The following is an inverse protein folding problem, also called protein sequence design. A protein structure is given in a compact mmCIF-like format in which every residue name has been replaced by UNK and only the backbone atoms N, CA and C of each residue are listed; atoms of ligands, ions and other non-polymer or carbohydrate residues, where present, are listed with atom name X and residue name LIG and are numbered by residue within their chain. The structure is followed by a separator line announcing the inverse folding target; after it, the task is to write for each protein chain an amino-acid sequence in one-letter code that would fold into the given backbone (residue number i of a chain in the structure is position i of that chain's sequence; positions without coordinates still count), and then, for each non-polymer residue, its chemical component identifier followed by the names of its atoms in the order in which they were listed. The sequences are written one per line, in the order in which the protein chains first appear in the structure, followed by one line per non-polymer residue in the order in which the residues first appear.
data_IF_009466332217
#
_entry.id   IF_009466332217
#
_cell.length_a   1.000
_cell.length_b   1.000
_cell.length_c   1.000
_cell.angle_alpha   90.00
_cell.angle_beta   90.00
_cell.angle_gamma   90.00
#
_symmetry.space_group_name_H-M   'P 1'
#
loop_
_entity.id
_entity.type
_entity.pdbx_description
1 polymer ?
#
# COMPACT_ATOMS: atom_id res chain seq x y z
N UNK A 1 30.09 -7.12 8.67
CA UNK A 1 29.56 -7.78 7.21
C UNK A 1 28.68 -7.69 6.68
N UNK A 2 28.42 -7.34 5.16
CA UNK A 2 27.40 -7.87 4.50
C UNK A 2 26.54 -7.87 4.66
N UNK A 3 26.66 -9.94 5.25
CA UNK A 3 24.88 -10.42 5.24
C UNK A 3 24.54 -10.10 6.65
N UNK A 4 25.29 -9.75 7.87
CA UNK A 4 24.41 -9.37 9.03
C UNK A 4 24.18 -7.87 8.77
N UNK A 5 23.88 -7.07 8.15
CA UNK A 5 23.49 -5.69 7.64
C UNK A 5 22.70 -6.42 6.47
N UNK A 6 22.31 -7.11 5.35
CA UNK A 6 21.39 -7.69 5.17
C UNK A 6 20.18 -7.74 5.66
N UNK A 7 20.47 -9.15 6.36
CA UNK A 7 19.27 -9.74 6.95
C UNK A 7 18.25 -8.52 8.13
N UNK A 8 19.21 -7.04 8.75
CA UNK A 8 18.70 -6.39 9.64
C UNK A 8 18.03 -5.94 8.96
N UNK A 9 18.07 -5.38 7.35
CA UNK A 9 17.07 -4.75 6.54
C UNK A 9 16.24 -5.51 5.85
N UNK A 10 16.52 -6.80 6.03
CA UNK A 10 15.37 -7.50 5.27
C UNK A 10 14.14 -7.70 6.45
N UNK A 11 14.89 -7.48 7.72
CA UNK A 11 14.00 -7.96 8.93
C UNK A 11 13.06 -6.50 9.31
N UNK A 12 13.89 -5.56 9.23
CA UNK A 12 13.32 -3.60 9.33
C UNK A 12 12.35 -3.97 8.65
N UNK A 13 12.31 -4.16 6.79
CA UNK A 13 11.67 -3.51 5.80
C UNK A 13 10.39 -4.71 5.34
N UNK A 14 10.34 -5.63 6.55
CA UNK A 14 9.43 -6.89 6.37
C UNK A 14 8.79 -7.19 7.65
N UNK A 15 9.04 -6.28 8.77
CA UNK A 15 8.60 -6.15 10.25
C UNK A 15 6.90 -6.33 9.53
N UNK A 16 6.02 -7.22 10.72
CA UNK A 16 4.80 -7.11 11.10
C UNK A 16 4.13 -6.61 11.84
N UNK A 17 5.04 -5.21 12.56
CA UNK A 17 4.53 -4.51 13.49
C UNK A 17 4.50 -3.06 13.16
N UNK A 18 5.08 -2.88 11.31
CA UNK A 18 4.90 -1.45 11.18
C UNK A 18 3.76 -0.99 10.87
N UNK A 19 3.86 0.07 11.89
CA UNK A 19 2.73 0.87 11.84
C UNK A 19 1.95 0.83 10.11
N UNK A 20 0.76 1.34 10.57
CA UNK A 20 0.01 1.47 8.94
C UNK A 20 -0.42 2.90 9.12
N UNK A 21 0.26 3.64 8.94
CA UNK A 21 0.12 5.54 8.55
C UNK A 21 -0.60 5.60 7.39
N UNK A 22 -1.32 6.14 7.57
CA UNK A 22 -2.61 6.56 6.07
C UNK A 22 -3.35 8.26 6.23
N UNK A 23 -3.57 8.32 5.19
CA UNK A 23 -4.29 9.80 4.92
C UNK A 23 -5.94 9.18 5.12
N UNK A 24 -6.46 10.47 6.16
CA UNK A 24 -7.72 10.28 6.31
C UNK A 24 -8.67 10.79 5.34
N UNK A 25 -9.53 10.36 4.80
CA UNK A 25 -10.08 11.27 3.42
C UNK A 25 -11.65 10.41 3.43
N UNK A 26 -12.92 11.02 3.60
CA UNK A 26 -14.10 10.97 3.50
C UNK A 26 -14.56 9.59 4.70
N UNK A 27 -13.93 9.84 6.01
CA UNK A 27 -14.52 8.96 6.59
C UNK A 27 -13.69 7.42 6.70
N UNK A 28 -12.99 7.66 5.79
CA UNK A 28 -11.87 6.58 5.68
C UNK A 28 -10.46 6.79 6.15
N UNK A 29 -9.59 5.91 6.37
CA UNK A 29 -7.77 5.93 6.26
C UNK A 29 -7.45 5.35 5.21
N UNK A 30 -6.69 5.62 4.23
CA UNK A 30 -6.28 5.41 3.13
C UNK A 30 -4.79 4.84 3.04
N UNK A 31 -4.53 3.14 3.37
CA UNK A 31 -2.79 3.16 3.25
C UNK A 31 -2.39 2.47 2.61
N UNK A 32 -1.19 2.57 2.28
CA UNK A 32 -0.21 1.51 1.28
C UNK A 32 0.56 1.19 1.95
N UNK A 33 0.49 -0.15 1.47
CA UNK A 33 1.14 -1.67 2.71
C UNK A 33 1.79 -2.43 1.30
N UNK A 34 2.81 -2.28 2.48
CA UNK A 34 4.00 -3.53 1.45
C UNK A 34 4.12 -4.99 2.81
N UNK A 35 4.74 -5.40 2.75
CA UNK A 35 5.28 -6.80 3.37
C UNK A 35 5.61 -8.01 2.93
N UNK A 36 5.90 -9.05 3.57
CA UNK A 36 6.80 -10.10 2.48
C UNK A 36 6.24 -11.04 1.35
N UNK A 37 4.61 -10.69 1.82
CA UNK A 37 3.69 -11.38 0.73
C UNK A 37 3.07 -10.69 -0.43
N UNK A 38 3.13 -9.42 -0.16
CA UNK A 38 2.70 -8.08 -1.04
C UNK A 38 3.84 -7.22 -1.11
N UNK A 39 4.96 -7.78 -1.62
CA UNK A 39 6.00 -7.15 -2.21
C UNK A 39 5.73 -5.73 -3.12
N UNK A 40 4.71 -5.88 -3.79
CA UNK A 40 4.40 -4.63 -5.11
C UNK A 40 3.21 -3.64 -3.92
N UNK A 41 2.92 -4.48 -2.97
CA UNK A 41 2.39 -3.64 -1.89
C UNK A 41 0.56 -3.81 -2.50
N UNK A 42 -0.12 -3.25 -1.44
CA UNK A 42 -1.68 -3.30 -1.12
C UNK A 42 -1.99 -1.67 -0.86
N UNK A 43 -2.80 -0.74 -1.87
CA UNK A 43 -3.89 0.10 -1.69
C UNK A 43 -5.01 -0.44 -1.27
N UNK A 44 -5.02 0.27 0.49
CA UNK A 44 -6.23 -0.32 0.77
C UNK A 44 -6.68 1.29 1.87
N UNK A 45 -7.93 0.81 2.49
CA UNK A 45 -8.57 1.60 3.26
C UNK A 45 -9.17 0.41 4.43
N UNK A 46 -9.71 1.51 5.21
CA UNK A 46 -10.34 1.34 6.18
C UNK A 46 -11.23 2.32 7.53
N UNK A 47 -12.60 2.00 7.75
CA UNK A 47 -13.09 3.10 8.63
C UNK A 47 -12.32 3.66 9.60
N UNK A 48 -12.49 5.14 9.63
CA UNK A 48 -11.80 6.06 10.81
C UNK A 48 -12.26 5.22 12.12
N UNK A 49 -13.33 4.58 12.63
CA UNK A 49 -13.22 3.92 13.68
C UNK A 49 -12.74 3.08 13.73
N UNK A 50 -12.65 2.11 12.70
CA UNK A 50 -11.86 0.80 12.39
C UNK A 50 -10.42 1.03 12.90
N UNK A 51 -9.77 1.76 12.33
CA UNK A 51 -8.61 2.33 12.23
C UNK A 51 -7.75 2.30 13.83
N UNK A 52 -8.81 2.80 14.80
CA UNK A 52 -8.31 3.41 16.14
C UNK A 52 -8.24 2.16 16.68
N UNK A 53 -8.75 1.31 16.13
CA UNK A 53 -8.42 -0.29 17.16
C UNK A 53 -7.09 -0.82 16.96
N UNK A 54 -6.59 -1.91 17.60
CA UNK A 54 -5.33 -2.54 18.10
C UNK A 54 -5.45 -3.11 16.62
N UNK A 55 -6.54 -3.99 16.09
CA UNK A 55 -6.50 -4.74 14.89
C UNK A 55 -7.46 -3.81 13.75
N UNK A 56 -7.34 -3.08 12.97
CA UNK A 56 -7.90 -2.33 11.58
C UNK A 56 -8.30 -3.02 10.87
N UNK A 57 -10.08 -3.20 10.58
CA UNK A 57 -10.25 -4.01 9.43
C UNK A 57 -10.03 -3.15 7.53
N UNK A 58 -8.99 -4.10 7.63
CA UNK A 58 -8.76 -3.52 6.14
C UNK A 58 -9.53 -3.98 5.03
N UNK A 59 -9.93 -2.91 3.66
CA UNK A 59 -10.48 -3.56 2.78
C UNK A 59 -9.68 -3.13 1.66
N UNK A 60 -9.08 -4.14 0.89
CA UNK A 60 -8.37 -4.36 -0.07
C UNK A 60 -8.67 -3.11 -1.45
N UNK A 61 -8.13 -2.33 -2.21
CA UNK A 61 -8.39 -1.71 -3.12
C UNK A 61 -8.10 -1.94 -4.52
N UNK A 62 -6.87 -2.11 -3.97
CA UNK A 62 -6.04 -2.47 -5.03
C UNK A 62 -5.07 -3.29 -5.05
N UNK A 63 -4.78 -5.04 -5.43
CA UNK A 63 -3.65 -5.79 -5.16
C UNK A 63 -2.59 -5.58 -6.08
N UNK A 64 -0.98 -4.94 -6.38
CA UNK A 64 -0.21 -4.57 -7.43
C UNK A 64 0.25 -6.30 -7.52
N UNK A 65 0.61 -6.93 -6.41
CA UNK A 65 0.87 -8.05 -6.85
C UNK A 65 0.15 -8.79 -7.68
N UNK A 66 -1.21 -8.99 -7.36
CA UNK A 66 -2.03 -10.06 -8.33
C UNK A 66 -2.49 -9.14 -9.93
N UNK A 67 -2.24 -7.93 -9.73
CA UNK A 67 -2.19 -6.60 -10.87
C UNK A 67 -1.24 -7.19 -11.80
N UNK A 68 -0.26 -7.56 -11.43
CA UNK A 68 1.18 -7.23 -11.95
C UNK A 68 1.45 -8.66 -12.17
N UNK A 69 0.86 -9.79 -11.52
CA UNK A 69 1.26 -11.43 -12.12
C UNK A 69 0.15 -11.41 -13.09
N UNK A 70 -1.11 -10.71 -13.39
CA UNK A 70 -2.27 -10.73 -14.50
C UNK A 70 -1.61 -10.26 -15.48
N UNK A 71 -1.02 -9.34 -15.93
CA UNK A 71 -0.70 -8.25 -16.95
C UNK A 71 0.86 -8.32 -17.17
N UNK A 72 1.35 -9.32 -16.75
CA UNK A 72 2.71 -9.62 -16.91
C UNK A 72 4.26 -8.17 -16.56
N UNK A 73 3.11 -7.35 -16.04
CA UNK A 73 4.28 -6.16 -15.91
C UNK A 73 3.81 -5.77 -14.22
N UNK A 74 5.09 -5.19 -13.66
CA UNK A 74 5.72 -4.68 -12.52
C UNK A 74 5.11 -3.51 -12.34
N UNK A 75 3.79 -3.36 -11.96
CA UNK A 75 3.46 -1.81 -11.57
C UNK A 75 3.70 -1.32 -10.19
N UNK A 76 4.07 -0.20 -10.51
CA UNK A 76 4.74 0.56 -8.96
C UNK A 76 3.90 1.92 -8.98
N UNK A 77 3.22 1.70 -7.19
CA UNK A 77 2.22 2.58 -6.98
C UNK A 77 2.56 4.12 -7.00
N UNK A 78 2.72 5.04 -7.19
CA UNK A 78 3.08 6.06 -7.14
C UNK A 78 2.10 7.43 -6.09
N UNK A 79 0.71 6.83 -6.12
CA UNK A 79 -0.07 7.56 -5.49
C UNK A 79 -2.08 7.57 -6.12
N UNK A 80 -2.78 8.41 -5.42
CA UNK A 80 -3.85 8.66 -6.14
C UNK A 80 -4.51 10.07 -5.69
N UNK A 81 -4.97 10.92 -6.85
CA UNK A 81 -5.92 12.07 -6.89
C UNK A 81 -7.19 11.84 -6.89
N UNK A 82 -8.55 11.99 -5.64
CA UNK A 82 -9.35 11.66 -5.51
C UNK A 82 -10.49 13.38 -5.82
N UNK A 83 -11.09 12.60 -6.66
CA UNK A 83 -12.20 13.62 -7.30
C UNK A 83 -13.49 14.09 -5.87
N UNK A 84 -13.23 15.58 -5.98
CA UNK A 84 -14.13 15.96 -5.18
C UNK A 84 -15.45 16.20 -5.75
N UNK A 85 -16.26 16.43 -5.14
CA UNK A 85 -16.70 16.21 -3.23
C UNK A 85 -17.16 15.10 -2.84
N UNK A 86 -17.33 14.12 -4.22
CA UNK A 86 -17.72 12.63 -3.22
C UNK A 86 -16.45 11.88 -3.64
N UNK A 87 -15.53 11.73 -3.60
CA UNK A 87 -14.60 11.49 -3.41
C UNK A 87 -14.27 9.24 -3.85
N UNK A 88 -15.77 9.13 -4.91
CA UNK A 88 -15.95 8.11 -5.50
C UNK A 88 -15.01 7.99 -6.57
N UNK A 89 -13.94 8.81 -6.95
CA UNK A 89 -13.60 8.32 -8.58
C UNK A 89 -12.22 8.82 -7.90
N UNK A 90 -11.35 8.38 -8.17
CA UNK A 90 -9.43 8.18 -8.24
C UNK A 90 -8.74 7.88 -9.19
N UNK A 91 -8.16 8.61 -9.85
CA UNK A 91 -7.14 8.68 -10.58
C UNK A 91 -5.59 8.62 -9.98
N UNK A 92 -5.27 6.82 -10.44
CA UNK A 92 -3.92 6.53 -9.87
C UNK A 92 -2.91 6.65 -10.37
N UNK A 93 -2.03 7.39 -10.08
CA UNK A 93 -0.68 6.97 -10.64
C UNK A 93 0.31 6.17 -10.58
N UNK A 94 0.82 5.48 -11.12
CA UNK A 94 1.47 4.28 -11.38
C UNK A 94 2.58 3.77 -12.78
N UNK A 95 3.88 3.07 -12.09
CA UNK A 95 4.86 3.21 -14.03
C UNK A 95 5.39 1.75 -13.44
N UNK A 96 5.22 1.44 -15.25
CA UNK A 96 6.35 -0.08 -15.41
C UNK A 96 7.56 0.10 -14.78
N UNK A 97 7.61 -1.04 -13.73
CA UNK A 97 8.96 -1.26 -13.18
C UNK A 97 9.78 -0.31 -12.55
N UNK A 98 8.86 0.77 -12.15
CA UNK A 98 9.35 1.60 -11.33
C UNK A 98 10.43 2.99 -11.98
N UNK A 99 10.30 3.14 -13.51
CA UNK A 99 10.28 4.28 -13.85
C UNK A 99 9.78 5.38 -13.58
N UNK A 100 10.33 6.49 -13.90
CA UNK A 100 9.77 7.92 -13.79
C UNK A 100 7.89 7.82 -14.47
N UNK A 101 7.53 8.59 -13.44
CA UNK A 101 5.67 8.06 -13.70
C UNK A 101 5.11 9.73 -14.01
#
# INVERSE_FOLDING_TARGET
SYQATFETALDLMTAEDNMPVGAALAGHVYNFWQDKTNALGLWRRTPVASYKTEKPDWETIIDFDELSAKEGVKWVFGGASRLYPDFNRCLLYMSPDGGDA
#
